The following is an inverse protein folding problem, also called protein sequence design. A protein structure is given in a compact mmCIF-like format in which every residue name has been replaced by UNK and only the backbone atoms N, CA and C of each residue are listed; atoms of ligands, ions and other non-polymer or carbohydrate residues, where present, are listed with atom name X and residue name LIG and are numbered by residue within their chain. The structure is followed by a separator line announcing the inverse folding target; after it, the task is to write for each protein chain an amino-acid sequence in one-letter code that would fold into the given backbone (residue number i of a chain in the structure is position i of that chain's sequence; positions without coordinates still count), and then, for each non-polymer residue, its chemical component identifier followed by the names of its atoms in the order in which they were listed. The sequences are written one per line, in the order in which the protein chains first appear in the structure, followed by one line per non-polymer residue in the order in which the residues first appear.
data_IF_987163430986
#
_entry.id   IF_987163430986
#
_cell.length_a   1.000
_cell.length_b   1.000
_cell.length_c   1.000
_cell.angle_alpha   90.00
_cell.angle_beta   90.00
_cell.angle_gamma   90.00
#
_symmetry.space_group_name_H-M   'P 1'
#
loop_
_entity.id
_entity.type
_entity.pdbx_description
1 polymer ?
#
# COMPACT_ATOMS: atom_id res chain seq x y z
N UNK A 1 -25.24 1.87 1.07
CA UNK A 1 -24.86 0.60 1.47
C UNK A 1 -24.38 0.29 2.24
N UNK A 2 -25.03 -1.01 2.40
CA UNK A 2 -24.66 -2.18 3.87
C UNK A 2 -23.51 -2.91 3.95
N UNK A 3 -22.73 -3.46 5.06
CA UNK A 3 -21.52 -3.95 4.99
C UNK A 3 -21.64 -4.92 6.33
N UNK A 4 -21.89 -6.50 6.24
CA UNK A 4 -21.53 -7.47 7.08
C UNK A 4 -21.20 -8.19 6.58
N UNK A 5 -19.43 -8.37 7.66
CA UNK A 5 -18.43 -9.10 6.85
C UNK A 5 -17.67 -9.76 8.47
N UNK A 6 -17.55 -10.93 8.13
CA UNK A 6 -16.48 -11.51 9.25
C UNK A 6 -15.27 -11.37 8.45
N UNK A 7 -14.46 -11.13 9.76
CA UNK A 7 -12.74 -11.03 9.46
C UNK A 7 -12.33 -12.46 9.75
N UNK A 8 -11.50 -13.48 9.69
CA UNK A 8 -10.91 -13.99 10.18
C UNK A 8 -9.13 -13.91 9.39
N UNK A 9 -8.26 -13.75 10.47
CA UNK A 9 -6.57 -13.52 10.86
C UNK A 9 -5.97 -14.59 10.12
N UNK A 10 -5.25 -14.78 9.17
CA UNK A 10 -4.51 -15.47 8.55
C UNK A 10 -3.18 -16.16 9.49
N UNK A 11 -2.33 -14.39 9.91
CA UNK A 11 -1.19 -14.42 11.28
C UNK A 11 -1.61 -13.22 12.17
N UNK A 12 -0.79 -13.78 13.47
CA UNK A 12 -1.31 -12.44 14.50
C UNK A 12 -0.70 -10.97 14.06
N UNK A 13 -1.72 -10.17 14.65
CA UNK A 13 -1.09 -8.94 13.96
C UNK A 13 0.27 -8.61 14.12
N UNK A 14 0.80 -7.61 13.06
CA UNK A 14 2.64 -7.56 12.54
C UNK A 14 2.23 -5.67 13.40
N UNK A 15 3.04 -5.77 13.85
CA UNK A 15 2.60 -3.96 14.73
C UNK A 15 3.98 -3.10 14.36
N UNK A 16 3.77 -2.03 13.77
CA UNK A 16 4.89 -1.20 13.69
C UNK A 16 4.48 -0.12 14.53
N UNK A 17 6.04 -0.34 16.00
CA UNK A 17 5.95 -0.03 17.48
C UNK A 17 4.57 0.14 17.91
N UNK A 18 3.94 0.74 18.58
CA UNK A 18 3.05 1.04 19.40
C UNK A 18 1.74 1.32 18.89
N UNK A 19 1.91 1.70 17.93
CA UNK A 19 0.88 2.97 17.24
C UNK A 19 0.11 2.06 16.03
N UNK A 20 0.45 1.48 15.31
CA UNK A 20 0.67 0.59 13.87
C UNK A 20 0.09 -0.87 14.33
N UNK A 21 -0.88 -1.60 13.56
CA UNK A 21 -1.03 -2.92 13.11
C UNK A 21 -1.11 -3.27 11.86
N UNK A 22 -0.94 -4.34 11.22
CA UNK A 22 -1.40 -4.57 10.03
C UNK A 22 -1.27 -6.38 10.18
N UNK A 23 -2.63 -6.99 8.91
CA UNK A 23 -2.88 -7.71 9.33
C UNK A 23 -3.76 -8.22 8.40
N UNK A 24 -3.04 -9.76 7.35
CA UNK A 24 -3.80 -10.47 6.46
C UNK A 24 -4.98 -11.11 6.92
N UNK A 25 -6.13 -11.28 6.30
CA UNK A 25 -7.26 -12.08 6.56
C UNK A 25 -8.47 -12.46 5.62
N UNK A 26 -9.14 -13.88 5.78
CA UNK A 26 -10.20 -13.68 5.12
C UNK A 26 -11.59 -12.89 4.96
N UNK A 27 -12.10 -12.46 4.87
CA UNK A 27 -13.91 -11.21 4.88
C UNK A 27 -14.73 -12.24 4.25
N UNK A 28 -15.58 -12.69 5.16
CA UNK A 28 -16.63 -13.62 4.46
C UNK A 28 -18.21 -13.24 4.80
N UNK A 29 -19.43 -13.19 3.88
CA UNK A 29 -20.43 -12.33 4.02
C UNK A 29 -21.04 -11.62 3.06
N UNK A 30 -21.69 -10.76 3.55
CA UNK A 30 -22.33 -9.78 2.08
C UNK A 30 -22.43 -8.31 1.82
N UNK A 31 -22.01 -7.73 1.07
CA UNK A 31 -22.11 -6.39 0.50
C UNK A 31 -23.71 -5.85 0.26
N UNK A 32 -24.30 -4.91 0.07
CA UNK A 32 -25.42 -4.39 -0.16
C UNK A 32 -25.21 -3.25 -1.11
N UNK A 33 -24.51 -2.83 -2.38
CA UNK A 33 -24.75 -1.52 -3.32
C UNK A 33 -25.34 -1.32 -4.21
N UNK A 34 -26.52 -0.93 -3.75
CA UNK A 34 -27.31 -0.03 -4.63
C UNK A 34 -28.51 -0.85 -5.13
N UNK A 35 -28.46 -1.56 -3.94
CA UNK A 35 -29.76 -2.54 -3.75
C UNK A 35 -29.92 -4.16 -4.09
N UNK A 36 -28.44 -3.93 -4.80
CA UNK A 36 -27.40 -5.34 -5.50
C UNK A 36 -27.04 -5.93 -4.00
N UNK A 37 -27.36 -7.23 -4.07
CA UNK A 37 -26.53 -7.57 -2.79
C UNK A 37 -25.29 -8.98 -3.35
N UNK A 38 -24.28 -8.59 -2.91
CA UNK A 38 -22.86 -9.29 -3.25
C UNK A 38 -22.18 -10.02 -2.07
N UNK A 39 -22.23 -11.34 -2.73
CA UNK A 39 -21.54 -12.43 -1.18
C UNK A 39 -20.10 -12.01 -1.66
N UNK A 40 -19.95 -12.10 -0.83
CA UNK A 40 -18.20 -11.77 -0.36
C UNK A 40 -17.59 -13.26 0.30
N UNK A 41 -16.06 -13.93 -0.54
CA UNK A 41 -16.03 -14.86 0.48
C UNK A 41 -14.06 -14.58 -0.34
N UNK A 42 -13.46 -13.43 -0.01
CA UNK A 42 -12.18 -13.09 -0.30
C UNK A 42 -11.12 -13.20 0.76
N UNK A 43 -10.11 -13.02 0.09
CA UNK A 43 -8.46 -12.51 1.48
C UNK A 43 -8.64 -10.61 1.23
N UNK A 44 -8.57 -10.71 2.08
CA UNK A 44 -8.01 -8.69 1.82
C UNK A 44 -6.94 -8.50 3.09
N UNK A 45 -6.69 -7.59 3.46
CA UNK A 45 -6.11 -6.96 4.63
C UNK A 45 -6.88 -5.98 6.07
N UNK A 46 -6.36 -6.40 7.05
CA UNK A 46 -7.07 -5.18 8.06
C UNK A 46 -5.67 -4.68 8.58
N UNK A 47 -5.49 -3.23 8.31
CA UNK A 47 -4.78 -1.70 9.54
C UNK A 47 -5.63 -1.47 10.26
N UNK A 48 -4.28 -1.03 11.51
CA UNK A 48 -5.46 0.21 12.21
C UNK A 48 -3.93 0.99 12.37
N UNK A 49 -3.98 2.40 12.77
CA UNK A 49 -3.07 3.20 13.06
C UNK A 49 -3.51 4.22 13.98
N UNK A 50 -3.03 4.43 15.19
CA UNK A 50 -3.57 5.42 16.58
C UNK A 50 -2.59 5.74 16.95
N UNK A 51 -2.64 6.93 17.78
CA UNK A 51 -1.70 8.33 18.35
C UNK A 51 -1.83 9.36 17.53
N UNK A 52 -1.45 10.15 18.22
CA UNK A 52 -1.33 11.58 17.42
C UNK A 52 -0.75 12.15 16.28
N UNK A 53 -1.33 12.65 15.85
CA UNK A 53 -0.73 13.20 14.00
C UNK A 53 -1.06 14.75 13.93
N UNK A 54 0.43 15.49 13.52
CA UNK A 54 0.17 16.23 13.23
C UNK A 54 -0.40 16.39 12.20
N UNK A 55 -1.12 17.58 11.61
CA UNK A 55 -2.00 17.62 9.90
C UNK A 55 -1.36 18.65 9.74
N UNK A 56 -0.03 19.01 9.51
CA UNK A 56 0.54 19.66 9.04
C UNK A 56 2.11 19.87 9.38
N UNK A 57 3.11 20.03 8.14
CA UNK A 57 4.32 20.02 7.83
C UNK A 57 4.69 19.34 6.63
N UNK A 58 6.39 19.40 6.49
CA UNK A 58 6.83 19.29 5.47
C UNK A 58 6.64 17.46 5.15
N UNK A 59 6.65 16.75 6.22
CA UNK A 59 6.57 15.16 5.38
C UNK A 59 5.55 14.48 5.99
N UNK A 60 6.06 13.59 5.69
CA UNK A 60 4.26 12.26 6.30
C UNK A 60 4.18 12.14 7.97
N UNK A 61 2.66 12.55 8.45
CA UNK A 61 3.20 12.09 9.74
C UNK A 61 4.23 12.65 10.97
N UNK A 62 5.08 12.05 11.42
CA UNK A 62 6.33 12.48 12.09
C UNK A 62 7.86 13.00 11.22
N UNK A 63 7.43 11.77 9.96
CA UNK A 63 8.55 11.89 9.46
C UNK A 63 8.98 12.80 8.22
N UNK A 64 10.22 13.10 8.27
CA UNK A 64 10.71 14.21 7.19
C UNK A 64 10.40 13.57 6.03
N UNK A 65 9.85 12.30 5.60
CA UNK A 65 9.98 11.75 4.14
C UNK A 65 8.06 12.17 3.40
N UNK A 66 8.68 13.01 2.72
CA UNK A 66 7.48 13.60 1.30
C UNK A 66 6.31 12.58 0.54
N UNK A 67 6.91 11.59 0.51
CA UNK A 67 6.88 10.09 -0.46
C UNK A 67 7.38 8.96 -0.25
N UNK A 68 5.84 8.32 0.44
CA UNK A 68 6.00 6.36 0.82
C UNK A 68 5.06 5.77 -0.01
N UNK A 69 4.86 4.51 0.55
CA UNK A 69 4.03 3.63 -0.29
C UNK A 69 3.37 2.29 1.14
N UNK A 70 2.49 1.93 0.57
CA UNK A 70 1.79 1.08 1.06
C UNK A 70 1.52 0.15 0.24
N UNK A 71 1.66 -1.22 0.42
CA UNK A 71 1.56 -2.12 -0.54
C UNK A 71 1.18 -3.44 0.11
N UNK A 72 0.33 -4.31 -0.27
CA UNK A 72 -0.28 -5.66 0.25
C UNK A 72 -0.78 -6.17 -0.98
N UNK A 73 -0.82 -7.88 -0.73
CA UNK A 73 -1.66 -8.06 -1.21
C UNK A 73 -1.86 -10.07 -0.69
N UNK A 74 -3.07 -10.59 -0.30
CA UNK A 74 -3.19 -11.63 0.29
C UNK A 74 -4.14 -12.73 -0.35
N UNK A 75 -3.37 -13.86 -0.86
CA UNK A 75 -3.86 -14.66 -2.05
C UNK A 75 -4.87 -15.92 -1.42
N UNK A 76 -4.07 -16.17 0.21
CA UNK A 76 -4.54 -17.51 0.67
C UNK A 76 -4.25 -17.73 2.02
N UNK A 77 -4.19 -18.45 2.78
CA UNK A 77 -3.63 -18.75 4.39
C UNK A 77 -2.15 -19.08 4.35
N UNK A 78 -1.61 -18.70 3.64
CA UNK A 78 0.27 -19.45 3.04
C UNK A 78 0.60 -18.28 1.99
N UNK A 79 0.17 -17.59 1.54
CA UNK A 79 0.42 -16.70 0.51
C UNK A 79 0.20 -15.22 0.63
N UNK A 80 1.10 -14.23 0.97
CA UNK A 80 0.72 -12.96 1.43
C UNK A 80 2.02 -12.02 1.52
N UNK A 81 1.77 -10.64 1.37
CA UNK A 81 3.16 -9.48 1.42
C UNK A 81 2.39 -8.42 1.59
N UNK A 82 2.84 -7.66 2.49
CA UNK A 82 2.65 -6.30 2.96
C UNK A 82 4.26 -5.36 2.96
N UNK A 83 4.05 -4.34 2.72
CA UNK A 83 5.35 -3.59 3.01
C UNK A 83 4.96 -2.49 2.98
N UNK A 84 5.46 -1.31 4.23
CA UNK A 84 5.15 0.30 3.90
C UNK A 84 6.67 0.24 3.71
N UNK A 85 6.93 1.60 2.79
CA UNK A 85 8.06 2.05 2.11
C UNK A 85 7.95 3.57 2.94
N UNK A 86 9.22 4.37 2.94
CA UNK A 86 9.19 5.86 2.76
C UNK A 86 10.48 6.24 1.80
N UNK A 87 10.13 7.08 1.23
CA UNK A 87 11.60 8.46 0.19
C UNK A 87 12.18 9.18 1.54
N UNK A 88 13.41 8.56 1.86
CA UNK A 88 14.27 9.41 2.79
C UNK A 88 15.19 10.54 1.94
N UNK A 89 15.25 10.00 0.41
CA UNK A 89 16.22 11.04 -0.40
C UNK A 89 17.18 9.84 -1.38
N UNK A 90 16.40 8.38 -1.43
CA UNK A 90 16.92 7.64 -2.01
C UNK A 90 15.97 6.50 -2.82
N UNK A 91 14.84 6.70 -2.70
CA UNK A 91 13.54 6.17 -2.90
C UNK A 91 12.60 5.32 -1.89
N UNK A 92 11.48 4.87 -2.46
CA UNK A 92 11.09 3.96 -1.72
C UNK A 92 11.46 3.02 -0.71
N UNK A 93 12.23 2.95 0.30
CA UNK A 93 12.72 2.06 1.13
C UNK A 93 11.77 1.07 2.08
N UNK A 94 11.59 0.15 2.30
CA UNK A 94 10.71 -0.17 3.28
C UNK A 94 11.54 -0.12 4.99
N UNK A 95 10.17 0.39 5.59
CA UNK A 95 10.33 0.53 7.24
C UNK A 95 9.33 -0.57 7.93
N UNK A 96 8.86 -1.23 6.93
CA UNK A 96 7.96 -2.39 8.17
C UNK A 96 7.13 -3.28 6.85
N UNK A 97 6.93 -4.43 7.38
CA UNK A 97 6.49 -5.75 5.88
C UNK A 97 7.03 -6.56 6.27
N UNK A 98 6.16 -7.99 5.88
CA UNK A 98 6.49 -8.97 6.06
C UNK A 98 6.44 -10.15 4.42
N UNK A 99 6.29 -11.05 4.62
CA UNK A 99 6.38 -12.25 3.38
C UNK A 99 5.85 -13.78 4.44
N UNK A 100 4.89 -13.95 3.90
CA UNK A 100 4.20 -14.98 3.90
C UNK A 100 4.14 -16.00 3.06
N UNK A 101 5.12 -17.13 2.71
CA UNK A 101 5.16 -17.88 1.47
C UNK A 101 4.64 -19.19 2.12
N UNK A 102 4.36 -20.40 1.24
CA UNK A 102 4.22 -21.21 1.76
C UNK A 102 3.58 -21.49 3.32
N UNK A 103 2.75 -20.88 4.15
CA UNK A 103 2.66 -20.74 5.30
C UNK A 103 3.60 -20.57 6.23
N UNK A 104 5.08 -20.18 5.83
CA UNK A 104 6.14 -19.70 6.83
C UNK A 104 6.14 -17.99 6.51
N UNK A 105 5.65 -17.87 7.64
CA UNK A 105 5.70 -15.72 7.58
C UNK A 105 6.95 -15.52 8.15
N UNK A 106 7.67 -14.42 7.41
CA UNK A 106 8.78 -13.36 8.28
C UNK A 106 8.86 -12.16 7.97
N UNK A 107 9.42 -11.35 8.64
CA UNK A 107 9.39 -9.81 8.27
C UNK A 107 10.44 -9.72 7.55
N UNK A 108 9.81 -8.75 6.67
CA UNK A 108 10.93 -7.93 5.50
C UNK A 108 12.38 -7.70 6.10
N UNK A 109 13.47 -7.76 5.82
CA UNK A 109 14.67 -7.65 6.13
C UNK A 109 15.27 -6.06 5.24
N UNK A 110 14.79 -6.18 4.09
CA UNK A 110 14.75 -5.17 2.59
C UNK A 110 13.89 -4.99 1.92
N UNK A 111 13.08 -3.96 1.42
CA UNK A 111 12.22 -4.15 0.39
C UNK A 111 12.25 -2.30 -0.33
N UNK A 112 12.20 -2.63 -1.29
CA UNK A 112 12.07 -1.28 -2.32
C UNK A 112 10.48 -1.26 -3.26
N UNK A 113 10.22 0.16 -3.07
CA UNK A 113 8.72 0.23 -4.24
C UNK A 113 9.14 0.95 -5.16
N UNK A 114 9.01 0.99 -6.66
CA UNK A 114 9.34 1.22 -7.33
C UNK A 114 7.84 1.47 -8.23
N UNK A 115 7.68 2.59 -8.59
CA UNK A 115 6.25 3.00 -9.61
C UNK A 115 6.38 2.80 -10.99
N UNK A 116 6.62 1.64 -11.78
CA UNK A 116 7.26 1.41 -12.62
C UNK A 116 6.93 2.04 -14.51
N UNK A 117 5.23 2.21 -13.85
CA UNK A 117 4.69 3.22 -14.96
C UNK A 117 3.61 4.19 -14.25
N UNK A 118 3.89 5.00 -15.11
CA UNK A 118 2.61 6.54 -14.38
C UNK A 118 1.86 6.58 -15.75
N UNK A 119 0.05 7.38 -15.22
CA UNK A 119 -0.60 7.89 -16.17
C UNK A 119 -0.04 9.01 -16.72
N UNK A 120 0.50 9.36 -17.37
CA UNK A 120 0.90 10.94 -18.53
C UNK A 120 -0.21 11.74 -18.34
N UNK A 121 -1.45 11.61 -17.80
CA UNK A 121 -2.19 12.92 -17.35
C UNK A 121 -2.40 13.24 -16.29
N UNK A 122 -2.35 12.19 -15.27
CA UNK A 122 -2.44 12.29 -13.99
C UNK A 122 -1.38 12.35 -13.24
N UNK A 123 -0.36 11.39 -13.33
CA UNK A 123 0.98 11.14 -12.46
C UNK A 123 0.51 9.87 -11.78
N UNK A 124 -0.47 9.74 -11.78
CA UNK A 124 -0.89 8.50 -10.74
C UNK A 124 -0.41 6.92 -10.92
N UNK A 125 0.16 6.31 -10.07
CA UNK A 125 0.41 4.96 -10.88
C UNK A 125 -0.41 3.84 -11.41
N UNK A 126 0.19 3.04 -12.66
CA UNK A 126 -0.63 2.23 -13.36
C UNK A 126 0.15 0.72 -13.27
N UNK A 127 0.91 0.81 -13.26
CA UNK A 127 2.11 -0.61 -12.81
C UNK A 127 3.14 -0.20 -11.65
N UNK A 128 3.32 -1.07 -10.84
CA UNK A 128 4.25 -1.10 -9.46
C UNK A 128 4.99 -2.31 -9.44
N UNK A 129 5.86 -2.27 -8.89
CA UNK A 129 7.16 -3.39 -8.37
C UNK A 129 7.44 -3.43 -7.11
N UNK A 130 7.83 -4.03 -6.23
CA UNK A 130 8.28 -4.41 -5.16
C UNK A 130 9.53 -5.65 -5.26
N UNK A 131 10.60 -5.21 -4.59
CA UNK A 131 11.53 -5.53 -4.87
C UNK A 131 12.50 -6.09 -3.08
N UNK A 132 13.13 -6.97 -2.88
CA UNK A 132 13.09 -7.37 -1.40
C UNK A 132 13.74 -8.60 -1.09
N UNK A 133 13.90 -8.66 0.44
CA UNK A 133 14.35 -9.99 1.54
C UNK A 133 13.74 -10.01 2.41
N UNK A 134 13.55 -11.31 2.72
CA UNK A 134 12.79 -11.42 4.16
C UNK A 134 14.01 -11.88 5.07
N UNK A 135 13.61 -12.07 6.50
CA UNK A 135 14.70 -12.33 7.42
C UNK A 135 14.73 -14.16 7.26
N UNK A 136 14.27 -14.52 6.47
CA UNK A 136 14.69 -16.04 6.13
C UNK A 136 16.10 -15.93 4.90
N UNK A 137 15.68 -14.59 4.35
CA UNK A 137 16.57 -15.24 3.32
C UNK A 137 16.19 -15.83 2.02
N UNK A 138 14.69 -15.36 2.13
CA UNK A 138 13.69 -15.76 0.87
C UNK A 138 13.36 -14.05 -0.26
N UNK A 139 13.41 -14.15 -1.49
CA UNK A 139 13.17 -12.98 -2.13
C UNK A 139 11.91 -12.81 -2.34
N UNK A 140 11.89 -11.27 -2.16
CA UNK A 140 10.27 -10.80 -2.36
C UNK A 140 9.85 -10.20 -4.01
N UNK A 141 9.49 -10.26 -4.91
CA UNK A 141 9.18 -9.67 -6.33
C UNK A 141 7.82 -9.86 -6.29
N UNK A 142 7.70 -9.14 -6.25
CA UNK A 142 5.62 -8.46 -6.49
C UNK A 142 5.77 -7.96 -7.42
N UNK A 143 5.09 -7.92 -8.67
CA UNK A 143 4.25 -6.89 -9.96
C UNK A 143 2.98 -6.51 -9.65
N UNK A 144 2.70 -5.33 -9.92
CA UNK A 144 0.90 -4.83 -9.49
C UNK A 144 1.17 -4.49 -11.18
N UNK A 145 0.04 -4.50 -10.91
CA UNK A 145 -1.11 -3.88 -12.05
C UNK A 145 -2.28 -3.21 -11.55
N UNK A 146 -2.55 -2.03 -11.43
CA UNK A 146 -3.37 -0.75 -10.56
C UNK A 146 -4.87 -0.54 -12.12
N UNK A 147 -5.84 -1.50 -11.17
CA UNK A 147 -7.28 -1.75 -11.94
C UNK A 147 -8.12 -0.49 -11.84
N UNK A 148 -7.67 0.50 -10.52
CA UNK A 148 -8.22 1.86 -10.79
C UNK A 148 -7.33 2.55 -9.77
N UNK A 149 -7.88 4.16 -9.70
CA UNK A 149 -7.08 4.94 -8.72
C UNK A 149 -8.21 5.97 -8.14
N UNK A 150 -7.86 5.78 -6.87
CA UNK A 150 -8.46 7.03 -6.01
C UNK A 150 -7.75 7.77 -5.48
N UNK A 151 -7.86 8.67 -5.45
CA UNK A 151 -6.89 9.95 -5.20
C UNK A 151 -7.45 11.21 -4.01
N UNK A 152 -7.45 11.06 -3.00
CA UNK A 152 -8.01 12.02 -1.81
C UNK A 152 -6.95 12.18 -0.77
N UNK A 153 -7.02 13.11 -0.13
CA UNK A 153 -6.93 13.43 1.32
C UNK A 153 -7.09 12.46 2.48
N UNK A 154 -6.18 11.79 2.64
CA UNK A 154 -7.06 11.03 4.35
C UNK A 154 -6.84 12.12 5.71
N UNK A 155 -6.15 12.96 5.23
CA UNK A 155 -6.13 14.10 6.45
C UNK A 155 -5.29 15.39 5.26
N UNK A 156 -4.96 16.63 6.17
CA UNK A 156 -5.15 17.64 5.83
C UNK A 156 -3.46 17.53 5.18
N UNK A 157 -2.71 16.90 5.49
CA UNK A 157 -1.39 16.70 5.29
C UNK A 157 -1.17 15.27 4.49
N UNK A 158 -2.29 14.12 4.24
CA UNK A 158 -1.82 13.10 3.56
C UNK A 158 -2.50 12.75 2.45
N UNK A 159 -2.03 13.18 1.45
CA UNK A 159 -2.79 12.63 0.23
C UNK A 159 -2.39 11.55 0.05
N UNK A 160 -3.17 10.54 -0.79
CA UNK A 160 -2.74 9.26 -1.29
C UNK A 160 -3.41 9.11 -2.73
N UNK A 161 -3.01 8.47 -3.55
CA UNK A 161 -3.66 7.17 -4.82
C UNK A 161 -3.26 6.31 -4.49
N UNK A 162 -4.58 5.53 -3.80
CA UNK A 162 -4.92 4.10 -3.46
C UNK A 162 -5.66 3.76 -5.09
N UNK A 163 -4.74 2.13 -5.18
CA UNK A 163 -5.62 1.60 -6.60
C UNK A 163 -5.23 0.20 -5.81
N UNK A 164 -6.85 -0.61 -6.39
CA UNK A 164 -7.06 -1.91 -6.14
C UNK A 164 -6.01 -2.46 -7.04
N UNK A 165 -4.82 -3.31 -6.86
CA UNK A 165 -4.32 -4.02 -7.25
C UNK A 165 -3.99 -5.58 -7.96
N UNK A 166 -3.63 -5.74 -9.05
CA UNK A 166 -3.65 -6.99 -9.27
C UNK A 166 -2.42 -7.38 -9.10
N UNK A 167 -1.73 -8.26 -8.12
CA UNK A 167 -0.14 -8.61 -7.97
C UNK A 167 0.43 -9.63 -8.15
N UNK A 168 1.13 -10.18 -8.73
CA UNK A 168 1.66 -11.76 -8.99
C UNK A 168 3.01 -10.88 -8.64
N UNK A 169 3.25 -12.51 -7.28
CA UNK A 169 4.56 -12.85 -6.90
C UNK A 169 4.85 -14.49 -6.57
N UNK A 170 5.59 -14.98 -6.66
CA UNK A 170 6.47 -16.18 -6.72
C UNK A 170 4.87 -16.53 -7.78
N UNK A 171 4.59 -17.77 -7.63
CA UNK A 171 3.52 -18.48 -8.48
C UNK A 171 2.01 -18.06 -8.62
N UNK A 172 2.20 -17.04 -7.82
CA UNK A 172 0.75 -16.72 -6.89
C UNK A 172 0.52 -15.41 -7.19
N UNK A 173 -1.00 -15.46 -8.02
CA UNK A 173 -1.64 -14.08 -7.97
C UNK A 173 -2.73 -13.67 -7.46
N UNK A 174 -3.04 -12.59 -6.86
CA UNK A 174 -3.80 -11.87 -6.00
C UNK A 174 -4.10 -10.28 -5.84
N UNK A 175 -5.16 -10.06 -5.80
CA UNK A 175 -5.88 -8.76 -5.39
C UNK A 175 -5.03 -8.07 -3.61
N UNK A 176 -4.99 -7.08 -4.16
CA UNK A 176 -4.80 -6.11 -2.98
C UNK A 176 -4.65 -4.58 -2.99
N UNK A 177 -4.23 -3.56 -2.55
CA UNK A 177 -3.48 -2.59 -2.48
C UNK A 177 -2.65 -2.18 -2.76
N UNK A 178 -2.18 -1.18 -3.28
CA UNK A 178 -0.90 -0.05 -3.76
C UNK A 178 -1.44 1.36 -3.43
N UNK A 179 -0.42 2.12 -2.24
CA UNK A 179 -0.93 3.08 -1.93
C UNK A 179 0.41 3.81 -2.13
N UNK A 180 0.16 5.11 -3.40
CA UNK A 180 0.98 6.59 -3.63
C UNK A 180 0.83 7.41 -2.54
N UNK A 181 1.82 7.70 -1.33
CA UNK A 181 1.14 8.26 0.04
C UNK A 181 2.11 9.54 -0.43
N UNK A 182 1.77 10.34 -0.31
CA UNK A 182 2.10 12.10 -0.28
C UNK A 182 2.25 13.00 0.67
N UNK A 183 3.10 14.12 1.17
CA UNK A 183 2.71 14.87 1.66
C UNK A 183 2.18 15.92 1.26
N UNK A 184 1.33 17.45 1.55
CA UNK A 184 0.72 17.80 0.87
C UNK A 184 1.32 18.82 -0.09
N UNK A 185 2.90 19.53 0.38
CA UNK A 185 3.83 19.68 -0.36
C UNK A 185 4.29 18.86 -1.21
N UNK A 186 4.74 18.12 -1.16
CA UNK A 186 5.14 16.42 -1.37
C UNK A 186 4.46 16.42 -3.01
N UNK A 187 3.09 15.92 -2.51
CA UNK A 187 1.91 15.70 -4.07
C UNK A 187 2.32 17.18 -5.16
N UNK A 188 2.08 18.45 -4.40
CA UNK A 188 2.24 19.28 -4.90
C UNK A 188 3.22 19.68 -6.09
N UNK A 189 4.15 19.66 -5.73
CA UNK A 189 5.54 19.67 -5.69
C UNK A 189 6.13 19.11 -7.25
N UNK A 190 5.63 17.14 -6.44
CA UNK A 190 5.78 16.38 -7.75
C UNK A 190 4.61 16.40 -9.30
N UNK A 191 3.58 16.55 -8.87
CA UNK A 191 2.68 17.34 -9.95
C UNK A 191 2.90 17.78 -10.80
N UNK A 192 3.43 19.36 -10.29
CA UNK A 192 3.86 20.66 -11.04
C UNK A 192 5.02 19.99 -12.03
N UNK A 193 5.89 19.33 -11.41
CA UNK A 193 7.24 19.14 -12.51
C UNK A 193 6.92 17.57 -13.21
N UNK A 194 5.99 17.00 -13.10
CA UNK A 194 5.60 15.59 -13.46
C UNK A 194 4.96 16.25 -14.64
N UNK A 195 3.47 17.37 -14.74
CA UNK A 195 2.77 17.49 -15.24
C UNK A 195 3.35 18.41 -16.38
N UNK A 196 4.33 19.59 -15.90
CA UNK A 196 5.14 20.18 -16.58
C UNK A 196 4.37 21.58 -16.33
N UNK A 197 4.22 22.14 -15.23
CA UNK A 197 4.24 23.74 -14.96
C UNK A 197 5.06 23.85 -13.90
N UNK A 198 6.42 23.69 -13.83
CA UNK A 198 6.94 24.48 -13.67
C UNK A 198 7.97 24.32 -14.58
N UNK A 199 7.74 25.90 -14.79
CA UNK A 199 8.00 27.13 -15.57
C UNK A 199 9.98 27.50 -15.63
N UNK A 200 10.58 26.90 -14.93
CA UNK A 200 12.15 27.23 -14.38
C UNK A 200 13.15 26.75 -15.59
N UNK A 201 12.61 26.61 -16.74
CA UNK A 201 13.81 27.12 -17.63
C UNK A 201 12.46 27.28 -18.91
N UNK A 202 12.25 28.08 -19.53
CA UNK A 202 12.74 28.71 -21.34
C UNK A 202 13.29 29.45 -21.20
#
# INVERSE_FOLDING_TARGET
MHVDLEFTSVTPPHYLGEHHLDQPGRYVGSIVLRGEQIAVDSYGFRDRSWGPRSQFGVGLSSSSAQHGGYSYATASASDAFHTITMDFGSGCNNIHGYLLRDGEWAKLASATREVVERDPRTGHQRRVRITGSDQLGRELVADGVCLNQLAFPINPNLFTINCLTEWTFGEVTAFGEDHDNWSAAGIRGFLRQFLGYDTSTR
#
